data_IF_122370702063
#
_entry.id   IF_122370702063
#
_cell.length_a   1.000
_cell.length_b   1.000
_cell.length_c   1.000
_cell.angle_alpha   90.00
_cell.angle_beta   90.00
_cell.angle_gamma   90.00
#
_symmetry.space_group_name_H-M   'P 1'
#
loop_
_entity.id
_entity.type
_entity.pdbx_description
1 polymer ?
#
# COMPACT_ATOMS: atom_id res chain seq x y z
N UNK A 1 11.16 -18.13 -8.41
CA UNK A 1 10.72 -17.16 -7.40
C UNK A 1 9.99 -15.87 -8.45
N UNK A 2 8.73 -15.60 -7.92
CA UNK A 2 8.55 -13.93 -8.91
C UNK A 2 9.11 -12.87 -8.08
N UNK A 3 10.26 -12.28 -8.46
CA UNK A 3 10.67 -11.04 -8.32
C UNK A 3 9.40 -10.07 -8.38
N UNK A 4 8.57 -9.89 -6.94
CA UNK A 4 7.45 -9.10 -7.06
C UNK A 4 8.12 -7.60 -6.48
N UNK A 5 9.40 -7.58 -6.18
CA UNK A 5 9.93 -5.90 -6.11
C UNK A 5 10.08 -5.54 -7.77
N UNK A 6 10.21 -6.18 -8.43
CA UNK A 6 10.49 -5.85 -10.09
C UNK A 6 8.72 -5.45 -10.67
N UNK A 7 8.17 -6.18 -9.92
CA UNK A 7 6.36 -6.11 -10.21
C UNK A 7 6.13 -4.90 -9.70
N UNK A 8 6.38 -4.62 -8.75
CA UNK A 8 6.41 -3.10 -7.49
C UNK A 8 7.24 -2.24 -8.31
N UNK A 9 8.17 -2.13 -8.51
CA UNK A 9 9.21 -1.20 -9.63
C UNK A 9 8.29 -0.39 -11.39
N UNK A 10 7.63 -1.51 -11.74
CA UNK A 10 6.95 -1.84 -13.22
C UNK A 10 5.28 -0.79 -13.02
N UNK A 11 5.05 -1.19 -11.75
CA UNK A 11 3.82 -0.82 -11.15
C UNK A 11 3.88 0.54 -10.86
N UNK A 12 4.74 1.00 -10.31
CA UNK A 12 4.89 2.40 -10.34
C UNK A 12 5.98 3.11 -11.38
N UNK A 13 5.66 2.84 -12.46
CA UNK A 13 6.90 3.45 -13.85
C UNK A 13 6.39 5.05 -13.79
N UNK A 14 7.83 5.72 -14.14
CA UNK A 14 7.60 6.94 -14.25
C UNK A 14 6.80 7.32 -16.17
N UNK A 15 6.17 6.70 -15.93
CA UNK A 15 6.14 7.17 -18.01
C UNK A 15 4.56 7.44 -18.04
N UNK A 16 3.97 8.05 -16.42
CA UNK A 16 2.96 8.83 -16.31
C UNK A 16 2.03 8.35 -16.05
N UNK A 17 1.63 7.15 -16.18
CA UNK A 17 0.87 6.04 -15.94
C UNK A 17 1.33 5.04 -14.36
N UNK A 18 0.48 5.40 -13.77
CA UNK A 18 1.41 4.50 -12.63
C UNK A 18 -0.03 3.33 -12.39
N UNK A 19 0.37 2.26 -12.60
CA UNK A 19 -0.54 1.12 -12.02
C UNK A 19 -0.98 1.11 -10.86
N UNK A 20 -0.06 1.40 -10.15
CA UNK A 20 0.00 1.50 -8.57
C UNK A 20 -0.43 3.06 -8.39
N UNK A 21 -1.60 3.83 -8.01
CA UNK A 21 -1.81 5.04 -7.44
C UNK A 21 -1.02 5.53 -6.51
N UNK A 22 -0.55 6.53 -6.44
CA UNK A 22 -0.47 7.31 -5.53
C UNK A 22 -1.21 7.28 -4.14
N UNK A 23 -2.51 7.64 -4.34
CA UNK A 23 -3.41 7.26 -3.59
C UNK A 23 -3.45 6.24 -2.74
N UNK A 24 -3.39 5.22 -3.43
CA UNK A 24 -3.55 3.75 -2.62
C UNK A 24 -2.22 3.68 -2.42
N UNK A 25 -1.05 4.09 -2.55
CA UNK A 25 0.36 3.96 -1.90
C UNK A 25 0.32 4.82 -0.65
N UNK A 26 -0.45 5.82 -0.89
CA UNK A 26 -0.63 6.77 0.26
C UNK A 26 -1.42 6.17 1.94
N UNK A 27 -2.35 5.43 1.09
CA UNK A 27 -3.30 4.93 2.10
C UNK A 27 -2.36 3.98 2.93
N UNK A 28 -1.69 2.90 1.80
CA UNK A 28 -0.86 1.73 2.60
C UNK A 28 0.38 2.22 3.38
N UNK A 29 0.76 3.59 3.06
CA UNK A 29 1.14 3.92 4.25
C UNK A 29 0.92 4.56 5.21
N UNK A 30 -0.04 5.14 5.27
CA UNK A 30 -0.55 5.56 6.66
C UNK A 30 -1.13 4.55 7.31
N UNK A 31 -1.77 3.71 6.47
CA UNK A 31 -2.58 2.21 7.41
C UNK A 31 -0.99 1.48 8.50
N UNK A 32 -0.09 1.52 7.35
CA UNK A 32 1.09 0.52 8.27
C UNK A 32 1.55 1.65 9.08
N UNK A 33 1.53 2.92 9.65
CA UNK A 33 1.64 3.63 10.67
C UNK A 33 0.47 3.85 11.94
N UNK A 34 -0.72 3.46 11.52
CA UNK A 34 -1.91 3.73 12.14
C UNK A 34 -2.16 2.41 12.42
N UNK A 35 -2.07 0.91 11.79
CA UNK A 35 -2.55 -0.47 12.45
C UNK A 35 -4.17 -0.39 12.44
N UNK A 36 -4.79 0.43 11.76
CA UNK A 36 -6.19 0.88 11.94
C UNK A 36 -6.98 1.23 10.56
N UNK A 37 -7.91 0.26 9.46
CA UNK A 37 -8.81 0.79 8.68
C UNK A 37 -9.54 2.09 9.25
N UNK A 38 -9.67 2.14 10.08
CA UNK A 38 -10.93 3.21 10.72
C UNK A 38 -10.26 4.67 10.99
N UNK A 39 -8.55 4.51 11.78
CA UNK A 39 -8.29 5.69 11.60
C UNK A 39 -7.29 6.05 10.71
N UNK A 40 -6.84 5.23 10.01
CA UNK A 40 -6.56 5.79 8.35
C UNK A 40 -8.04 6.72 7.61
N UNK A 41 -9.03 5.79 7.47
CA UNK A 41 -10.31 6.74 7.12
C UNK A 41 -10.13 8.02 7.74
N UNK A 42 -10.22 8.02 9.18
CA UNK A 42 -10.23 9.52 9.32
C UNK A 42 -8.99 10.61 9.25
N UNK A 43 -7.81 9.94 9.04
CA UNK A 43 -6.68 10.96 8.71
C UNK A 43 -6.66 11.18 7.45
N UNK A 44 -7.19 10.21 6.76
CA UNK A 44 -7.01 10.66 5.18
C UNK A 44 -8.37 11.61 4.25
N UNK A 45 -9.24 11.49 5.39
CA UNK A 45 -10.57 12.31 5.12
C UNK A 45 -11.29 11.30 4.46
N UNK A 46 -11.94 10.06 4.06
CA UNK A 46 -12.42 9.41 3.30
C UNK A 46 -12.72 7.84 4.18
N UNK A 47 -13.79 7.23 3.69
CA UNK A 47 -14.38 6.42 4.18
C UNK A 47 -13.68 4.82 4.59
N UNK A 48 -14.16 4.21 5.73
CA UNK A 48 -13.15 2.52 5.72
C UNK A 48 -12.90 1.72 4.70
N UNK A 49 -14.25 1.91 3.81
CA UNK A 49 -14.68 1.24 2.50
C UNK A 49 -13.67 1.28 1.84
N UNK A 50 -13.46 2.88 1.71
CA UNK A 50 -12.28 3.46 0.40
C UNK A 50 -11.13 2.69 0.89
N UNK A 51 -10.67 2.72 2.12
CA UNK A 51 -9.43 1.91 2.16
C UNK A 51 -9.09 0.95 2.20
N UNK A 52 -10.14 -0.12 2.65
CA UNK A 52 -10.00 -1.35 2.67
C UNK A 52 -9.90 -1.56 0.76
N UNK A 53 -10.83 -1.18 -0.16
CA UNK A 53 -10.88 -1.14 -1.80
C UNK A 53 -9.34 -0.99 -2.21
N UNK A 54 -8.89 0.17 -1.31
CA UNK A 54 -7.27 0.78 -2.09
C UNK A 54 -6.40 -0.09 -2.02
N UNK A 55 -6.90 -0.88 -0.60
CA UNK A 55 -5.16 -2.09 -0.23
C UNK A 55 -5.47 -3.42 -1.28
N UNK A 56 -6.80 -3.90 -1.15
CA UNK A 56 -7.12 -4.61 -1.63
C UNK A 56 -6.86 -5.05 -2.86
N UNK A 57 -6.83 -3.72 -3.80
CA UNK A 57 -6.43 -3.29 -5.00
C UNK A 57 -5.36 -3.53 -5.16
N UNK A 58 -4.32 -2.30 -3.99
CA UNK A 58 -2.89 -2.57 -4.16
C UNK A 58 -2.18 -4.33 -4.10
N UNK A 59 -2.80 -5.31 -3.21
CA UNK A 59 -2.50 -6.33 -3.08
C UNK A 59 -2.96 -7.44 -4.52
N UNK A 60 -3.55 -6.82 -5.35
CA UNK A 60 -4.25 -7.68 -6.39
C UNK A 60 -3.12 -7.20 -6.99
N UNK A 61 -2.93 -5.98 -7.43
CA UNK A 61 -2.06 -5.55 -8.55
C UNK A 61 -0.66 -6.36 -8.39
N UNK A 62 -0.02 -6.29 -7.13
CA UNK A 62 0.91 -6.63 -6.76
C UNK A 62 1.25 -8.17 -6.66
N UNK A 63 0.02 -9.09 -7.09
CA UNK A 63 -0.16 -10.13 -6.54
C UNK A 63 0.71 -10.64 -5.23
N UNK A 64 0.54 -10.12 -3.88
CA UNK A 64 0.97 -10.34 -2.83
C UNK A 64 0.37 -10.21 -1.48
N UNK A 65 0.74 -10.38 -0.42
CA UNK A 65 -0.43 -9.74 0.66
C UNK A 65 0.29 -8.98 1.34
N UNK A 66 -0.25 -7.66 1.33
CA UNK A 66 0.72 -6.82 2.18
C UNK A 66 0.32 -6.47 3.89
N UNK A 67 -0.61 -7.29 4.49
CA UNK A 67 -1.10 -6.95 5.58
C UNK A 67 -2.07 -8.50 5.87
N UNK A 68 -1.76 -8.74 7.03
CA UNK A 68 -2.29 -9.61 8.11
C UNK A 68 -3.38 -8.81 8.70
N UNK A 69 -4.21 -9.53 8.64
CA UNK A 69 -5.57 -8.51 9.32
C UNK A 69 -6.13 -9.29 11.43
N UNK A 70 -5.99 -10.69 11.23
CA UNK A 70 -5.95 -11.83 12.14
C UNK A 70 -4.96 -11.51 13.30
N UNK A 71 -5.78 -10.85 14.13
CA UNK A 71 -5.17 -10.52 15.48
C UNK A 71 -4.43 -9.43 15.35
N UNK A 72 -5.29 -8.18 14.72
CA UNK A 72 -5.30 -6.57 14.36
C UNK A 72 -4.16 -6.69 12.96
N UNK A 73 -4.41 -5.50 12.69
CA UNK A 73 -3.86 -5.60 11.36
C UNK A 73 -2.46 -4.79 11.36
N UNK A 74 -1.40 -5.99 10.64
CA UNK A 74 0.10 -5.43 10.67
C UNK A 74 0.57 -6.31 9.49
N UNK A 75 2.21 -5.59 9.11
CA UNK A 75 2.44 -5.90 7.79
C UNK A 75 3.06 -7.36 7.86
N UNK A 76 3.05 -8.02 6.54
CA UNK A 76 3.35 -8.94 6.06
C UNK A 76 5.30 -8.44 5.88
N UNK A 77 5.85 -9.84 5.51
CA UNK A 77 7.16 -9.43 4.74
C UNK A 77 7.24 -8.49 3.81
N UNK A 78 6.46 -8.78 2.80
CA UNK A 78 6.14 -7.91 1.60
C UNK A 78 5.70 -6.83 1.67
N UNK A 79 5.17 -6.42 2.61
CA UNK A 79 4.33 -5.26 3.35
C UNK A 79 5.52 -4.30 3.92
N UNK A 80 6.50 -4.97 4.56
CA UNK A 80 7.53 -4.24 5.44
C UNK A 80 8.58 -3.66 3.96
N UNK A 81 8.62 -4.44 2.69
CA UNK A 81 9.67 -4.19 1.81
C UNK A 81 9.12 -2.67 0.62
N UNK A 82 8.12 -2.76 0.97
CA UNK A 82 7.51 -2.03 0.52
C UNK A 82 7.04 -0.56 1.12
N UNK A 83 7.11 -0.65 2.15
CA UNK A 83 7.11 0.45 3.20
C UNK A 83 8.15 1.05 2.85
N UNK A 84 9.51 0.46 2.91
CA UNK A 84 10.56 0.96 2.77
C UNK A 84 10.63 1.67 1.50
N UNK A 85 9.93 0.97 0.35
CA UNK A 85 9.87 1.95 -1.39
C UNK A 85 8.88 3.40 -0.89
N UNK A 86 7.81 2.68 -0.39
CA UNK A 86 6.83 3.96 -0.07
C UNK A 86 7.29 5.16 0.58
N UNK A 87 8.39 5.24 1.39
CA UNK A 87 8.74 5.86 2.41
C UNK A 87 9.63 6.66 0.72
N UNK A 88 10.22 5.87 0.36
CA UNK A 88 11.56 7.09 -0.62
C UNK A 88 10.55 7.42 -1.68
N UNK A 89 9.56 6.86 -2.55
CA UNK A 89 8.63 7.49 -3.48
C UNK A 89 8.06 8.87 -2.51
N UNK A 90 7.41 8.70 -1.78
CA UNK A 90 6.74 9.77 -0.88
C UNK A 90 7.23 11.13 -0.49
N UNK A 91 8.69 10.43 -0.31
CA UNK A 91 9.36 11.59 0.28
C UNK A 91 9.92 12.29 -0.76
N UNK A 92 9.77 12.08 -2.03
CA UNK A 92 10.41 12.70 -3.22
C UNK A 92 9.94 13.56 -3.67
N UNK A 93 7.86 13.69 -3.06
CA UNK A 93 7.16 14.55 -3.44
C UNK A 93 6.54 15.18 -2.97
#
# INVERSE_FOLDING_TARGET
MIDWLANVRRSISLDGKLAVEFRSLRLFHVLAQTGSFAETARREHTVQSNVTAHIKKLEDELNTQLFLRKGGVRLTPSGRLLLAHADNILAAH
#
